data_IF_286364826281
#
_entry.id   IF_286364826281
#
_cell.length_a   1.000
_cell.length_b   1.000
_cell.length_c   1.000
_cell.angle_alpha   90.00
_cell.angle_beta   90.00
_cell.angle_gamma   90.00
#
_symmetry.space_group_name_H-M   'P 1'
#
loop_
_entity.id
_entity.type
_entity.pdbx_description
1 polymer ?
#
# COMPACT_ATOMS: atom_id res chain seq x y z
N UNK A 1 2.33 13.80 -2.39
CA UNK A 1 1.52 14.11 -1.16
C UNK A 1 1.98 15.02 -0.57
N UNK A 2 0.92 15.71 0.25
CA UNK A 2 1.63 17.38 0.77
C UNK A 2 2.64 16.85 1.66
N UNK A 3 3.75 17.81 1.65
CA UNK A 3 4.96 17.92 2.36
C UNK A 3 4.45 17.73 3.66
N UNK A 4 4.62 17.15 4.64
CA UNK A 4 4.57 16.82 6.30
C UNK A 4 5.83 17.42 6.38
N UNK A 5 6.26 18.66 6.99
CA UNK A 5 7.34 18.67 8.10
C UNK A 5 7.57 17.56 8.43
N UNK A 6 9.36 16.85 8.39
CA UNK A 6 9.77 16.25 9.78
C UNK A 6 9.33 16.62 11.03
N UNK A 7 8.68 16.07 11.73
CA UNK A 7 7.93 15.93 13.34
C UNK A 7 8.92 16.46 14.18
N UNK A 8 10.17 15.99 14.39
CA UNK A 8 11.12 16.37 15.11
C UNK A 8 11.64 17.52 15.18
N UNK A 9 11.11 18.39 13.85
CA UNK A 9 11.83 19.86 13.95
C UNK A 9 13.54 19.60 13.55
N UNK A 10 13.98 18.42 13.40
CA UNK A 10 15.23 17.94 13.52
C UNK A 10 15.70 18.25 11.80
N UNK A 11 17.00 17.85 11.90
CA UNK A 11 17.48 17.72 10.34
C UNK A 11 17.40 16.29 9.66
N UNK A 12 17.01 15.44 10.35
CA UNK A 12 17.29 13.66 10.19
C UNK A 12 15.72 13.05 10.49
N UNK A 13 15.30 12.21 9.24
CA UNK A 13 14.25 11.76 8.95
C UNK A 13 14.73 10.39 9.91
N UNK A 14 13.74 9.99 11.05
CA UNK A 14 13.69 8.98 11.83
C UNK A 14 12.51 7.76 11.51
N UNK A 15 13.15 6.72 11.34
CA UNK A 15 12.55 5.76 10.50
C UNK A 15 12.49 4.02 11.16
N UNK A 16 11.34 4.15 12.02
CA UNK A 16 11.14 2.80 12.25
C UNK A 16 11.46 1.51 11.08
N UNK A 17 11.85 0.58 11.04
CA UNK A 17 11.92 -0.69 10.45
C UNK A 17 11.56 -1.84 11.31
N UNK A 18 10.97 -2.56 10.72
CA UNK A 18 9.76 -3.92 11.28
C UNK A 18 9.91 -4.74 10.40
N UNK A 19 11.15 -5.73 9.87
CA UNK A 19 10.71 -6.41 8.83
C UNK A 19 9.50 -7.37 9.18
N UNK A 20 9.37 -7.85 10.44
CA UNK A 20 8.30 -8.90 10.19
C UNK A 20 8.80 -10.10 10.36
N UNK A 21 8.16 -11.47 9.41
CA UNK A 21 8.17 -12.63 9.32
C UNK A 21 8.32 -13.03 7.91
N UNK A 22 8.80 -14.13 7.24
CA UNK A 22 8.97 -14.63 5.95
C UNK A 22 9.52 -13.58 5.43
N UNK A 23 9.48 -13.58 3.84
CA UNK A 23 10.48 -13.11 2.74
C UNK A 23 10.23 -11.03 3.51
N UNK A 24 9.89 -10.89 4.47
CA UNK A 24 9.86 -9.50 5.02
C UNK A 24 11.62 -9.22 5.57
N UNK A 25 12.13 -10.65 5.94
CA UNK A 25 13.21 -10.46 6.49
C UNK A 25 14.34 -10.11 5.34
N UNK A 26 13.89 -10.53 3.97
CA UNK A 26 14.65 -10.65 3.12
C UNK A 26 14.33 -9.29 2.33
N UNK A 27 13.23 -9.04 2.03
CA UNK A 27 13.11 -7.82 1.05
C UNK A 27 13.49 -5.89 1.78
N UNK A 28 13.02 -5.88 3.01
CA UNK A 28 13.19 -4.83 3.64
C UNK A 28 14.21 -4.35 3.96
N UNK A 29 15.63 -5.41 4.01
CA UNK A 29 17.23 -4.91 4.04
C UNK A 29 17.01 -4.37 2.72
N UNK A 30 16.49 -4.60 1.71
CA UNK A 30 17.28 -4.14 0.29
C UNK A 30 16.48 -2.67 -0.02
N UNK A 31 15.13 -2.30 0.71
CA UNK A 31 14.34 -1.24 0.64
C UNK A 31 15.31 -0.51 1.53
N UNK A 32 15.86 -0.67 2.51
CA UNK A 32 16.65 0.73 3.27
C UNK A 32 17.97 0.62 2.60
N UNK A 33 19.14 -0.73 1.76
CA UNK A 33 19.81 0.07 1.49
C UNK A 33 19.51 0.78 0.25
N UNK A 34 18.38 0.81 -0.32
CA UNK A 34 17.67 1.68 -1.77
C UNK A 34 17.46 3.03 -1.24
N UNK A 35 16.98 3.12 -0.12
CA UNK A 35 16.76 4.48 0.77
C UNK A 35 18.16 5.11 1.05
N UNK A 36 18.97 4.81 1.95
CA UNK A 36 20.77 4.86 2.05
C UNK A 36 21.08 5.73 0.89
N UNK A 37 21.17 4.55 -0.40
CA UNK A 37 22.23 4.86 -1.42
C UNK A 37 21.45 6.78 -2.43
N UNK A 38 20.15 6.49 -2.09
CA UNK A 38 19.18 7.61 -2.49
C UNK A 38 19.60 8.97 -1.51
N UNK A 39 19.61 8.71 -0.32
CA UNK A 39 19.74 9.97 0.75
C UNK A 39 20.76 10.27 0.45
N UNK A 40 22.05 9.15 0.37
CA UNK A 40 23.41 9.69 0.38
C UNK A 40 23.83 10.92 -0.48
N UNK A 41 23.16 10.83 -1.68
CA UNK A 41 23.50 11.77 -2.50
C UNK A 41 22.68 12.71 -2.79
N UNK A 42 21.83 13.24 -1.98
CA UNK A 42 21.47 14.91 -1.85
C UNK A 42 21.43 14.95 -0.28
N UNK A 43 22.86 14.38 0.56
CA UNK A 43 22.84 14.09 1.81
C UNK A 43 21.81 14.63 2.79
N UNK A 44 21.00 13.90 2.65
CA UNK A 44 19.60 13.59 3.56
C UNK A 44 19.99 12.71 4.74
N UNK A 45 20.02 13.45 5.82
CA UNK A 45 19.98 12.47 7.15
C UNK A 45 19.39 11.63 7.74
N UNK A 46 19.40 10.38 7.67
CA UNK A 46 18.39 9.40 8.27
C UNK A 46 19.24 8.49 9.09
N UNK A 47 18.19 8.13 10.07
CA UNK A 47 18.26 7.06 10.68
C UNK A 47 17.21 6.14 10.80
N UNK A 48 17.62 4.80 11.16
CA UNK A 48 16.81 3.98 10.95
C UNK A 48 16.84 2.90 12.40
N UNK A 49 15.79 2.39 12.74
CA UNK A 49 15.75 1.99 14.18
C UNK A 49 15.21 0.87 13.80
N UNK A 50 15.78 -0.51 14.00
CA UNK A 50 15.07 -1.76 13.56
C UNK A 50 14.60 -2.43 15.04
N UNK A 51 13.06 -3.24 14.49
CA UNK A 51 12.50 -3.32 15.54
C UNK A 51 12.47 -5.11 15.24
N UNK A 52 12.62 -6.29 16.22
CA UNK A 52 11.92 -7.56 15.87
C UNK A 52 10.50 -8.16 15.69
N UNK A 53 9.77 -7.51 16.08
CA UNK A 53 8.76 -7.08 16.29
C UNK A 53 7.94 -8.67 14.87
N UNK A 54 7.69 -9.73 15.43
CA UNK A 54 7.06 -10.86 14.89
C UNK A 54 6.48 -12.04 14.89
N UNK A 55 7.33 -13.04 14.37
CA UNK A 55 6.32 -14.31 14.78
C UNK A 55 7.69 -14.97 15.86
N UNK A 56 8.95 -14.67 15.64
CA UNK A 56 10.28 -15.32 16.81
C UNK A 56 9.67 -14.41 17.46
N UNK A 57 9.57 -13.14 18.12
CA UNK A 57 9.46 -12.36 19.18
C UNK A 57 8.21 -12.87 19.85
N UNK A 58 7.26 -13.11 19.07
CA UNK A 58 5.90 -13.88 19.60
C UNK A 58 6.42 -14.94 20.41
N UNK A 59 6.52 -15.92 19.77
CA UNK A 59 6.72 -17.29 19.95
C UNK A 59 8.27 -17.61 21.19
N UNK A 60 8.85 -16.60 21.41
CA UNK A 60 9.91 -16.53 22.14
C UNK A 60 9.27 -15.98 23.45
N UNK A 61 8.84 -14.82 23.67
CA UNK A 61 8.38 -14.16 24.72
C UNK A 61 6.68 -13.74 25.04
N UNK A 62 5.99 -14.52 24.16
CA UNK A 62 4.58 -14.17 24.15
C UNK A 62 3.73 -13.06 23.92
N UNK A 63 4.87 -11.69 23.01
CA UNK A 63 4.61 -10.36 23.43
C UNK A 63 4.30 -9.80 21.35
N UNK A 64 3.45 -9.66 21.35
CA UNK A 64 2.71 -9.05 19.75
C UNK A 64 3.91 -7.66 20.10
N UNK A 65 2.99 -6.72 20.60
CA UNK A 65 3.72 -5.13 20.74
C UNK A 65 3.98 -5.02 21.73
N UNK A 66 5.34 -4.69 22.53
CA UNK A 66 5.87 -4.37 23.68
C UNK A 66 4.62 -2.75 24.22
N UNK A 67 4.58 -2.88 25.58
CA UNK A 67 3.76 -1.64 26.08
C UNK A 67 4.58 -0.55 25.49
N UNK A 68 4.11 0.40 25.02
CA UNK A 68 4.12 2.08 24.98
C UNK A 68 4.81 1.91 23.62
N UNK A 69 4.84 0.74 22.63
CA UNK A 69 5.20 0.78 21.27
C UNK A 69 4.35 1.83 20.06
N UNK A 70 3.42 1.76 20.19
CA UNK A 70 2.51 2.57 19.49
C UNK A 70 2.96 4.60 19.79
N UNK A 71 2.71 4.67 21.03
CA UNK A 71 3.03 5.79 21.61
C UNK A 71 4.54 6.47 20.77
N UNK A 72 5.96 5.51 21.22
CA UNK A 72 6.59 5.13 20.78
C UNK A 72 6.68 5.79 19.28
N UNK A 73 5.97 4.93 18.60
CA UNK A 73 6.41 5.18 17.15
C UNK A 73 5.69 6.15 16.43
N UNK A 74 4.26 6.77 17.12
CA UNK A 74 3.88 8.40 17.08
C UNK A 74 4.65 9.61 17.09
N UNK A 75 5.25 9.13 18.19
CA UNK A 75 6.13 10.47 18.87
C UNK A 75 7.50 10.45 18.33
N UNK A 76 7.99 9.18 18.26
CA UNK A 76 9.56 9.71 18.11
C UNK A 76 9.91 9.18 16.59
N UNK A 77 8.89 9.08 15.40
CA UNK A 77 9.24 8.63 14.39
C UNK A 77 8.29 9.14 13.25
N UNK A 78 9.23 9.24 12.05
CA UNK A 78 8.66 10.43 11.08
C UNK A 78 7.70 9.28 9.92
N UNK A 79 8.50 8.15 9.96
CA UNK A 79 7.13 6.73 9.64
C UNK A 79 7.76 5.51 10.15
N UNK A 80 7.00 4.56 9.36
CA UNK A 80 7.44 3.33 9.93
C UNK A 80 7.87 2.43 7.91
N UNK A 81 9.01 1.47 8.29
CA UNK A 81 8.64 0.45 7.03
C UNK A 81 8.58 -0.74 7.38
N UNK A 82 7.60 -1.25 6.97
CA UNK A 82 7.58 -3.00 7.29
C UNK A 82 7.59 -3.82 5.93
N UNK A 83 7.96 -4.83 6.51
CA UNK A 83 7.68 -5.85 5.71
C UNK A 83 6.87 -6.55 5.72
N UNK A 84 6.75 -7.23 6.15
CA UNK A 84 5.64 -8.67 5.93
C UNK A 84 5.26 -9.21 7.55
N UNK A 85 4.39 -9.92 7.41
CA UNK A 85 3.43 -11.02 9.23
C UNK A 85 3.27 -11.92 8.21
N UNK A 86 3.03 -13.02 8.69
CA UNK A 86 2.59 -14.15 9.15
C UNK A 86 3.54 -15.87 9.33
N UNK A 87 3.01 -16.37 10.07
CA UNK A 87 4.48 -17.49 10.11
C UNK A 87 3.26 -18.74 10.51
N UNK A 88 3.68 -20.11 9.83
CA UNK A 88 2.89 -21.10 10.35
C UNK A 88 3.17 -21.38 11.52
N UNK A 89 4.20 -21.58 11.96
CA UNK A 89 4.52 -21.85 13.78
C UNK A 89 3.14 -21.12 14.74
N UNK A 90 2.46 -19.71 14.03
CA UNK A 90 1.90 -19.42 14.73
C UNK A 90 0.40 -19.64 14.16
N UNK A 91 -0.74 -20.78 14.29
CA UNK A 91 -1.86 -21.10 13.48
C UNK A 91 -2.55 -20.15 13.84
N UNK A 92 -3.05 -19.37 14.49
CA UNK A 92 -3.87 -18.24 14.59
C UNK A 92 -3.24 -16.96 13.66
N UNK A 93 -2.43 -16.85 13.71
CA UNK A 93 -1.74 -15.62 12.98
C UNK A 93 -1.91 -14.70 14.02
N UNK A 94 -2.47 -14.93 15.06
CA UNK A 94 -2.84 -13.68 16.34
C UNK A 94 -1.48 -12.57 16.29
N UNK A 95 -0.19 -12.90 16.01
CA UNK A 95 0.73 -11.99 16.12
C UNK A 95 0.31 -10.71 15.00
N UNK A 96 0.24 -11.60 13.59
CA UNK A 96 0.16 -10.54 12.99
C UNK A 96 -1.00 -9.91 13.20
N UNK A 97 -2.13 -10.18 13.13
CA UNK A 97 -3.37 -9.52 13.70
C UNK A 97 -2.63 -8.02 14.70
N UNK A 98 -2.50 -8.51 15.62
CA UNK A 98 -2.12 -7.73 17.01
C UNK A 98 -1.54 -6.71 16.77
N UNK A 99 0.01 -6.84 15.79
CA UNK A 99 1.29 -6.01 15.09
C UNK A 99 0.32 -5.26 13.98
N UNK A 100 -0.16 -5.73 13.16
CA UNK A 100 -0.72 -4.80 11.60
C UNK A 100 -2.04 -3.86 12.08
N UNK A 101 -2.81 -4.97 12.71
CA UNK A 101 -4.68 -4.11 12.20
C UNK A 101 -4.34 -3.46 14.06
N UNK A 102 -3.63 -3.75 14.46
CA UNK A 102 -3.21 -2.98 15.69
C UNK A 102 -2.84 -1.67 15.76
N UNK A 103 -2.07 -1.61 14.94
CA UNK A 103 -0.73 0.03 14.35
C UNK A 103 -1.66 0.62 13.23
N UNK A 104 -2.34 -0.09 12.75
CA UNK A 104 -3.81 0.25 11.96
C UNK A 104 -4.68 0.93 12.55
N UNK A 105 -5.25 0.70 13.52
CA UNK A 105 -6.24 1.28 14.69
C UNK A 105 -6.11 2.43 15.42
N UNK A 106 -4.72 1.84 16.38
CA UNK A 106 -4.10 2.93 17.25
C UNK A 106 -3.47 3.91 16.68
N UNK A 107 -3.28 3.82 15.69
CA UNK A 107 -2.27 5.35 14.56
C UNK A 107 -3.40 5.86 13.90
N UNK A 108 -4.83 5.39 14.29
CA UNK A 108 -5.66 5.84 13.30
C UNK A 108 -5.76 5.93 11.37
N UNK A 109 -4.93 5.28 11.35
CA UNK A 109 -4.36 5.34 9.58
C UNK A 109 -5.34 4.26 8.45
N UNK A 110 -6.19 5.49 8.60
CA UNK A 110 -7.15 5.64 7.94
C UNK A 110 -7.43 5.39 6.29
N UNK A 111 -6.17 6.44 5.68
CA UNK A 111 -6.11 5.96 4.24
C UNK A 111 -5.08 4.67 3.97
N UNK A 112 -5.27 3.48 3.41
CA UNK A 112 -4.62 2.41 3.19
C UNK A 112 -4.63 3.00 1.27
N UNK A 113 -3.54 3.75 0.78
CA UNK A 113 -2.66 3.72 -0.33
C UNK A 113 -2.63 2.86 -1.23
N UNK A 114 -2.68 2.39 -2.76
CA UNK A 114 -2.50 1.43 -3.01
C UNK A 114 -2.25 1.66 -4.57
N UNK A 115 -1.18 2.10 -5.34
CA UNK A 115 -1.08 3.06 -6.36
C UNK A 115 -0.75 1.81 -7.38
N UNK A 116 -1.07 1.46 -8.41
CA UNK A 116 -0.65 0.53 -9.56
C UNK A 116 -0.08 0.85 -10.94
N UNK A 117 0.73 0.69 -11.20
CA UNK A 117 1.52 1.32 -12.66
C UNK A 117 1.40 -0.02 -13.10
N UNK A 118 1.67 -0.18 -14.47
CA UNK A 118 2.35 -1.29 -15.23
C UNK A 118 4.03 -0.40 -15.41
N UNK A 119 4.89 -1.19 -14.86
CA UNK A 119 6.36 -0.83 -15.39
C UNK A 119 6.96 -1.26 -16.14
N UNK A 120 6.74 -2.29 -17.10
CA UNK A 120 7.17 -2.70 -18.46
C UNK A 120 5.76 -3.57 -19.15
N UNK A 121 5.68 -3.79 -20.17
CA UNK A 121 4.40 -3.76 -20.95
C UNK A 121 4.27 -5.85 -20.79
N UNK A 122 5.85 -6.59 -20.75
CA UNK A 122 5.45 -7.52 -20.46
C UNK A 122 4.71 -8.24 -19.66
N UNK A 123 4.28 -7.54 -18.16
CA UNK A 123 3.91 -8.08 -16.73
C UNK A 123 2.42 -8.03 -16.59
N UNK A 124 1.79 -7.44 -18.11
CA UNK A 124 0.84 -7.32 -17.86
C UNK A 124 -0.53 -8.52 -18.52
N UNK A 125 -1.19 -8.99 -17.55
CA UNK A 125 -2.08 -10.06 -19.14
C UNK A 125 -2.84 -9.62 -20.03
N UNK A 126 -3.25 -8.15 -19.97
CA UNK A 126 -3.85 -7.68 -20.96
C UNK A 126 -3.25 -7.42 -22.32
N UNK A 127 -3.97 -7.96 -23.43
CA UNK A 127 -3.80 -7.54 -24.83
C UNK A 127 -3.70 -6.15 -25.08
N UNK A 128 -2.67 -5.43 -25.98
CA UNK A 128 -2.78 -4.30 -26.51
C UNK A 128 -2.79 -3.18 -25.02
N UNK A 129 -2.01 -3.34 -24.11
CA UNK A 129 -1.85 -2.57 -23.10
C UNK A 129 -0.12 -2.10 -22.96
N UNK A 130 -0.01 -0.86 -22.47
CA UNK A 130 0.96 -0.26 -22.53
C UNK A 130 1.54 0.18 -21.25
N UNK A 131 2.41 0.37 -20.83
CA UNK A 131 3.00 1.06 -19.63
C UNK A 131 2.20 2.52 -18.70
N UNK A 132 2.19 3.24 -19.99
CA UNK A 132 0.80 4.34 -19.66
C UNK A 132 -0.41 4.24 -19.69
N UNK A 133 -0.78 3.01 -20.25
CA UNK A 133 -2.43 2.67 -19.87
C UNK A 133 -3.05 2.03 -18.50
N UNK A 134 -2.11 1.29 -17.82
CA UNK A 134 -1.93 1.13 -16.91
C UNK A 134 -1.30 1.95 -15.27
N UNK A 135 -2.16 3.68 -14.97
CA UNK A 135 -1.58 4.00 -14.13
C UNK A 135 -3.19 4.56 -12.85
N UNK A 136 -3.07 3.91 -11.99
CA UNK A 136 -3.79 4.27 -11.01
C UNK A 136 -3.92 4.22 -9.39
N UNK A 137 -4.82 4.48 -8.76
CA UNK A 137 -4.68 4.97 -7.15
C UNK A 137 -5.95 4.09 -6.92
N UNK A 138 -6.04 2.87 -5.69
CA UNK A 138 -6.90 2.66 -4.73
C UNK A 138 -7.20 2.99 -3.39
N UNK A 139 -7.46 4.26 -3.15
CA UNK A 139 -8.05 4.71 -2.01
C UNK A 139 -8.92 3.80 -0.78
N UNK A 140 -8.08 2.92 0.03
CA UNK A 140 -9.33 1.65 0.54
C UNK A 140 -9.28 2.43 2.43
N UNK A 141 -10.60 2.44 2.40
CA UNK A 141 -10.92 2.70 3.81
C UNK A 141 -10.28 1.54 4.82
N UNK A 142 -9.15 1.79 6.02
CA UNK A 142 -8.22 1.16 6.32
C UNK A 142 -8.94 0.73 7.77
N UNK A 143 -9.54 1.30 8.51
CA UNK A 143 -10.22 1.49 10.08
C UNK A 143 -11.19 0.84 9.87
N UNK A 144 -12.31 0.67 9.29
CA UNK A 144 -13.49 -0.19 9.73
C UNK A 144 -13.70 -1.04 8.88
N UNK A 145 -14.85 -1.55 8.48
CA UNK A 145 -15.51 -2.73 8.08
C UNK A 145 -15.43 -3.96 8.65
N UNK A 146 -15.43 -5.05 7.84
CA UNK A 146 -15.55 -6.67 8.12
C UNK A 146 -13.88 -7.09 9.28
N UNK A 147 -12.95 -5.80 8.57
CA UNK A 147 -11.80 -6.20 9.65
C UNK A 147 -11.56 -5.99 11.43
N UNK A 148 -12.37 -4.85 11.45
CA UNK A 148 -13.05 -4.64 13.09
C UNK A 148 -13.02 -6.08 14.08
N UNK A 149 -13.57 -7.09 13.63
CA UNK A 149 -13.78 -8.48 13.88
C UNK A 149 -14.77 -8.63 14.70
N UNK A 150 -15.66 -7.48 14.81
CA UNK A 150 -17.48 -7.99 15.46
C UNK A 150 -17.93 -8.64 14.85
N UNK A 151 -18.49 -9.47 15.82
CA UNK A 151 -18.86 -10.61 16.07
C UNK A 151 -18.79 -12.19 16.58
N UNK A 152 -18.85 -13.13 16.14
CA UNK A 152 -19.47 -14.33 17.26
C UNK A 152 -19.71 -15.55 16.60
N UNK A 153 -19.40 -16.67 17.10
CA UNK A 153 -20.27 -17.94 17.04
C UNK A 153 -21.48 -18.22 18.16
N UNK A 154 -22.62 -18.55 17.24
CA UNK A 154 -23.32 -19.29 18.42
C UNK A 154 -23.90 -20.72 18.27
N UNK A 155 -23.99 -21.38 18.92
CA UNK A 155 -24.20 -22.98 18.96
C UNK A 155 -22.65 -23.55 18.20
N UNK A 156 -21.59 -22.90 18.70
CA UNK A 156 -20.07 -22.99 17.53
C UNK A 156 -19.94 -25.27 17.86
N UNK A 157 -19.38 -25.94 17.00
CA UNK A 157 -18.85 -27.11 16.42
C UNK A 157 -20.12 -27.85 16.92
N UNK A 158 -21.38 -27.34 16.17
CA UNK A 158 -22.66 -28.19 16.00
C UNK A 158 -23.20 -28.25 15.20
N UNK A 159 -24.18 -28.95 14.42
CA UNK A 159 -24.94 -28.60 12.80
C UNK A 159 -25.80 -27.71 12.97
N UNK A 160 -26.30 -27.41 13.99
CA UNK A 160 -27.01 -25.83 13.91
C UNK A 160 -25.52 -24.20 14.25
N UNK A 161 -24.68 -24.73 13.71
CA UNK A 161 -23.48 -23.44 14.39
C UNK A 161 -24.22 -22.48 13.80
N UNK A 162 -23.84 -21.16 14.22
CA UNK A 162 -24.12 -19.51 13.28
C UNK A 162 -22.78 -18.86 13.40
N UNK A 163 -22.44 -18.40 12.35
CA UNK A 163 -21.30 -17.04 12.16
C UNK A 163 -21.55 -16.09 12.10
N UNK A 164 -21.69 -14.74 12.60
CA UNK A 164 -22.13 -13.59 12.40
C UNK A 164 -20.37 -12.48 12.15
N UNK A 165 -20.55 -11.88 11.34
CA UNK A 165 -19.33 -10.98 11.23
C UNK A 165 -20.26 -9.37 10.52
N UNK A 166 -20.14 -8.91 11.46
CA UNK A 166 -19.95 -7.04 11.14
C UNK A 166 -19.51 -6.51 10.29
N UNK A 167 -20.20 -5.81 9.32
CA UNK A 167 -19.88 -4.71 8.50
C UNK A 167 -20.17 -2.86 9.02
N UNK A 168 -19.02 -3.05 9.46
CA UNK A 168 -18.75 -1.32 10.86
C UNK A 168 -18.78 -0.09 9.13
N UNK A 169 -19.55 0.60 9.40
CA UNK A 169 -19.35 1.87 8.47
C UNK A 169 -19.51 2.77 9.01
N UNK A 170 -18.90 3.48 9.64
CA UNK A 170 -19.15 4.93 10.41
C UNK A 170 -19.03 6.58 9.21
N UNK A 171 -20.11 7.22 9.67
CA UNK A 171 -20.24 8.22 8.61
C UNK A 171 -18.73 9.06 8.54
N UNK A 172 -18.39 9.42 9.50
CA UNK A 172 -16.53 9.62 9.97
C UNK A 172 -15.83 9.12 9.04
N UNK A 173 -15.87 7.58 9.23
CA UNK A 173 -14.95 6.74 8.10
C UNK A 173 -14.98 6.80 6.88
N UNK A 174 -16.39 6.61 6.24
CA UNK A 174 -16.89 6.96 4.87
C UNK A 174 -16.58 8.42 4.25
N UNK A 175 -16.87 9.90 5.10
CA UNK A 175 -16.33 10.96 4.92
C UNK A 175 -15.04 11.11 4.49
N UNK A 176 -14.08 10.67 5.68
CA UNK A 176 -13.03 11.31 5.06
C UNK A 176 -12.19 10.31 4.30
N UNK A 177 -12.34 9.37 4.03
CA UNK A 177 -11.62 8.58 2.92
C UNK A 177 -12.46 9.03 1.46
N UNK A 178 -13.50 9.26 1.26
CA UNK A 178 -14.06 9.82 -0.01
C UNK A 178 -12.95 11.53 -0.19
N UNK A 179 -13.22 12.26 0.77
CA UNK A 179 -12.55 13.58 1.01
C UNK A 179 -11.00 13.49 0.62
N UNK A 180 -10.21 12.57 1.30
CA UNK A 180 -8.89 12.17 0.74
C UNK A 180 -8.88 11.74 -0.60
N UNK A 181 -9.00 10.97 -1.25
CA UNK A 181 -9.74 10.45 -2.56
C UNK A 181 -9.62 12.09 -3.78
N UNK A 182 -10.85 12.39 -3.23
CA UNK A 182 -11.30 13.75 -4.04
C UNK A 182 -10.12 15.15 -3.53
N UNK A 183 -9.29 15.04 -2.70
CA UNK A 183 -8.43 15.91 -2.65
C UNK A 183 -6.81 15.69 -3.46
N UNK A 184 -6.88 14.42 -3.51
CA UNK A 184 -5.75 13.53 -4.02
C UNK A 184 -6.14 13.99 -5.37
N UNK A 185 -6.99 13.89 -6.28
CA UNK A 185 -7.60 13.62 -7.53
C UNK A 185 -7.09 15.29 -7.61
N UNK A 186 -7.85 16.13 -7.10
CA UNK A 186 -7.35 18.09 -7.19
C UNK A 186 -6.21 18.13 -7.58
N UNK A 187 -5.57 17.67 -6.65
CA UNK A 187 -4.17 18.54 -6.75
C UNK A 187 -3.36 17.69 -7.28
N UNK A 188 -3.90 16.25 -7.99
CA UNK A 188 -3.04 15.61 -9.46
C UNK A 188 -3.76 15.84 -10.84
N UNK A 189 -3.12 16.00 -11.99
CA UNK A 189 -3.42 15.70 -13.23
C UNK A 189 -2.63 14.72 -14.00
N UNK A 190 -3.35 14.62 -15.21
CA UNK A 190 -2.42 13.76 -15.87
C UNK A 190 -1.27 14.53 -16.91
N UNK A 191 -0.28 13.76 -16.64
CA UNK A 191 1.19 14.17 -16.55
C UNK A 191 2.04 14.96 -15.62
N UNK A 192 1.28 15.23 -14.50
CA UNK A 192 1.71 15.49 -13.30
C UNK A 192 2.88 14.42 -12.73
N UNK A 193 3.95 14.71 -11.71
CA UNK A 193 4.83 13.70 -10.94
C UNK A 193 4.33 12.80 -10.85
N UNK A 194 4.25 11.75 -11.20
CA UNK A 194 4.09 10.48 -10.34
C UNK A 194 2.48 9.87 -11.41
N UNK A 195 1.87 10.52 -11.99
CA UNK A 195 0.54 10.24 -13.08
C UNK A 195 0.86 10.57 -14.60
N UNK A 196 1.61 9.66 -15.21
CA UNK A 196 1.69 9.49 -16.71
C UNK A 196 0.52 8.65 -17.26
N UNK A 197 0.00 9.43 -17.96
CA UNK A 197 -1.20 7.98 -18.46
C UNK A 197 -1.15 8.36 -20.46
N UNK A 198 -1.76 7.10 -20.89
CA UNK A 198 -1.79 7.40 -22.27
C UNK A 198 -3.16 8.38 -23.11
N UNK A 199 -4.05 9.07 -22.07
CA UNK A 199 -4.52 10.48 -22.39
C UNK A 199 -3.95 11.51 -22.69
N UNK A 200 -2.55 11.43 -22.38
CA UNK A 200 -2.14 12.59 -22.99
C UNK A 200 -1.85 13.78 -21.49
N UNK A 201 -1.21 14.38 -21.57
CA UNK A 201 -1.25 16.00 -20.36
C UNK A 201 -2.21 16.38 -20.57
N UNK A 202 -3.00 16.95 -19.10
CA UNK A 202 -4.18 17.48 -19.25
C UNK A 202 -3.92 18.27 -17.61
N UNK A 203 -4.27 19.73 -17.57
CA UNK A 203 -4.24 19.87 -16.65
C UNK A 203 -5.81 20.30 -15.64
N UNK A 204 -6.30 19.18 -16.11
CA UNK A 204 -7.69 18.80 -15.26
C UNK A 204 -7.69 17.62 -14.24
N UNK A 205 -7.70 17.80 -13.59
CA UNK A 205 -8.31 16.54 -12.25
C UNK A 205 -8.21 15.68 -12.16
N UNK A 206 -7.78 14.82 -11.43
CA UNK A 206 -7.75 13.22 -11.87
C UNK A 206 -9.74 12.41 -12.13
N UNK A 207 -9.97 11.59 -12.47
CA UNK A 207 -11.02 11.21 -12.15
C UNK A 207 -11.44 10.30 -10.72
N UNK A 208 -12.23 10.44 -10.51
CA UNK A 208 -12.58 9.72 -8.71
C UNK A 208 -13.62 8.64 -9.74
N UNK A 209 -13.70 7.55 -8.97
CA UNK A 209 -14.37 6.55 -8.94
C UNK A 209 -14.79 5.64 -7.52
N UNK A 210 -16.21 5.91 -6.99
CA UNK A 210 -16.68 5.40 -5.60
C UNK A 210 -16.98 4.32 -6.19
N UNK A 211 -16.72 3.01 -5.51
CA UNK A 211 -17.09 1.61 -5.36
C UNK A 211 -17.80 0.85 -4.30
N UNK A 212 -18.70 0.32 -4.63
CA UNK A 212 -19.57 -0.21 -2.88
C UNK A 212 -20.76 -1.30 -3.97
N UNK A 213 -21.21 -1.81 -2.79
CA UNK A 213 -22.26 -2.77 -3.32
C UNK A 213 -23.40 -2.23 -2.51
N UNK A 214 -24.07 -1.32 -3.40
CA UNK A 214 -24.85 -0.78 -2.06
C UNK A 214 -26.44 -1.33 -2.99
N UNK A 215 -26.64 -2.28 -4.04
CA UNK A 215 -27.33 -2.77 -4.08
C UNK A 215 -27.50 -4.43 -3.32
N UNK A 216 -27.18 -4.76 -3.06
CA UNK A 216 -27.17 -5.39 -1.75
C UNK A 216 -27.06 -5.38 -0.39
N UNK A 217 -26.28 -4.18 -0.07
CA UNK A 217 -25.57 -4.03 1.10
C UNK A 217 -26.28 -3.09 1.90
N UNK A 218 -27.95 -2.73 2.23
CA UNK A 218 -28.99 -1.39 1.60
C UNK A 218 -28.29 -0.55 2.67
N UNK A 219 -27.71 -0.69 4.05
CA UNK A 219 -27.45 0.33 5.10
C UNK A 219 -26.02 0.98 5.17
N UNK A 220 -25.17 -0.09 4.53
CA UNK A 220 -23.39 0.19 4.37
C UNK A 220 -23.72 0.95 2.89
N UNK A 221 -24.58 0.47 1.93
CA UNK A 221 -24.41 1.09 0.67
C UNK A 221 -25.28 2.45 0.44
N UNK A 222 -26.49 2.61 1.65
CA UNK A 222 -27.45 4.05 1.54
C UNK A 222 -26.11 5.26 2.29
N UNK A 223 -25.17 4.90 3.28
CA UNK A 223 -24.23 5.76 3.93
C UNK A 223 -23.26 6.11 2.73
N UNK A 224 -22.54 4.89 2.31
CA UNK A 224 -21.71 5.70 0.91
C UNK A 224 -21.97 6.45 0.02
N UNK A 225 -23.37 6.06 -0.31
CA UNK A 225 -23.90 6.57 -1.60
C UNK A 225 -24.23 8.28 -0.92
N UNK A 226 -24.74 8.10 0.29
CA UNK A 226 -25.04 9.82 0.33
C UNK A 226 -23.85 10.73 0.69
N UNK A 227 -23.25 10.03 1.91
CA UNK A 227 -21.85 10.82 1.74
C UNK A 227 -20.89 11.00 0.63
N UNK A 228 -20.92 9.89 -0.57
CA UNK A 228 -20.35 10.46 -2.15
C UNK A 228 -21.01 11.79 -2.33
N UNK A 229 -22.52 11.78 -2.63
CA UNK A 229 -22.98 12.70 -3.14
C UNK A 229 -23.18 13.84 -1.99
N UNK A 230 -22.94 14.40 -1.19
CA UNK A 230 -22.87 15.09 -0.49
C UNK A 230 -21.22 15.76 -0.77
N UNK A 231 -20.13 14.99 -0.72
CA UNK A 231 -18.60 15.38 -0.75
C UNK A 231 -18.21 15.62 -2.05
N UNK A 232 -18.86 14.82 -3.24
CA UNK A 232 -18.43 15.38 -4.80
C UNK A 232 -19.17 17.27 -4.98
N UNK A 233 -20.32 17.61 -4.20
CA UNK A 233 -20.94 18.60 -4.12
C UNK A 233 -20.12 19.66 -3.69
N UNK A 234 -18.93 19.90 -3.62
CA UNK A 234 -17.81 20.37 -3.12
C UNK A 234 -16.34 20.31 -3.84
N UNK A 235 -16.57 19.50 -4.67
CA UNK A 235 -15.80 19.37 -5.72
C UNK A 235 -16.19 19.21 -7.29
N UNK A 236 -16.43 20.32 -7.69
CA UNK A 236 -17.34 20.44 -8.69
C UNK A 236 -16.66 20.07 -10.39
N UNK A 237 -15.43 20.58 -9.75
CA UNK A 237 -14.31 20.23 -10.92
C UNK A 237 -13.48 18.79 -11.10
N UNK A 238 -13.51 17.76 -10.14
CA UNK A 238 -13.38 16.42 -10.37
C UNK A 238 -14.44 15.78 -11.27
N UNK A 239 -14.10 15.28 -12.17
CA UNK A 239 -15.27 14.19 -12.29
C UNK A 239 -14.91 12.96 -11.96
N UNK A 240 -16.46 12.35 -11.68
CA UNK A 240 -16.57 11.57 -10.79
C UNK A 240 -18.01 10.66 -11.38
N UNK A 241 -18.15 9.28 -10.51
CA UNK A 241 -18.82 8.51 -11.13
C UNK A 241 -18.65 7.39 -10.19
N UNK A 242 -19.91 7.02 -10.03
CA UNK A 242 -20.31 5.41 -9.24
C UNK A 242 -19.79 4.25 -9.85
N UNK A 243 -19.81 3.01 -9.89
CA UNK A 243 -19.48 1.89 -9.79
C UNK A 243 -19.87 1.02 -8.54
N UNK A 244 -20.75 -0.22 -9.07
CA UNK A 244 -20.65 -1.64 -8.26
C UNK A 244 -19.34 -2.57 -8.01
N UNK A 245 -19.29 -2.96 -7.22
CA UNK A 245 -17.97 -3.45 -7.33
C UNK A 245 -17.68 -4.75 -8.05
N UNK A 246 -18.65 -5.12 -8.42
CA UNK A 246 -18.97 -6.10 -9.44
C UNK A 246 -18.24 -5.65 -10.95
N UNK A 247 -19.51 -4.74 -11.14
CA UNK A 247 -19.13 -3.91 -12.55
C UNK A 247 -17.46 -3.63 -12.50
N UNK A 248 -17.09 -2.94 -11.33
CA UNK A 248 -15.82 -1.98 -11.30
C UNK A 248 -14.81 -3.06 -11.56
N UNK A 249 -14.96 -4.37 -10.85
CA UNK A 249 -13.89 -5.77 -11.40
C UNK A 249 -13.78 -6.15 -12.91
N UNK A 250 -14.64 -5.92 -13.56
CA UNK A 250 -15.02 -6.50 -14.81
C UNK A 250 -14.43 -5.05 -15.74
N UNK A 251 -14.60 -4.35 -15.32
CA UNK A 251 -14.25 -2.86 -16.21
C UNK A 251 -12.56 -2.76 -15.62
N UNK A 252 -11.91 -2.75 -14.85
CA UNK A 252 -10.98 -2.82 -14.97
C UNK A 252 -9.77 -4.10 -15.58
N UNK A 253 -10.43 -5.66 -15.69
CA UNK A 253 -9.93 -6.09 -16.62
C UNK A 253 -10.16 -6.10 -18.40
N UNK A 254 -11.39 -4.84 -18.75
CA UNK A 254 -12.19 -4.73 -19.50
C UNK A 254 -10.88 -3.84 -20.36
N UNK A 255 -10.56 -2.52 -19.56
CA UNK A 255 -10.08 -1.35 -20.19
C UNK A 255 -9.95 -0.67 -18.41
N UNK A 256 -8.48 -0.55 -18.29
CA UNK A 256 -8.44 -0.24 -17.31
C UNK A 256 -7.89 1.34 -16.45
N UNK A 257 -7.88 1.74 -18.17
CA UNK A 257 -7.26 3.19 -18.76
C UNK A 257 -8.48 4.35 -17.98
N UNK A 258 -9.60 3.68 -17.98
CA UNK A 258 -11.04 4.82 -17.45
C UNK A 258 -10.83 4.93 -16.04
N UNK A 259 -9.61 4.85 -15.39
CA UNK A 259 -9.61 4.84 -13.61
C UNK A 259 -8.46 5.03 -13.36
N UNK A 260 -8.40 6.57 -12.33
CA UNK A 260 -7.10 7.22 -11.86
C UNK A 260 -7.01 6.91 -10.91
N UNK A 261 -8.25 7.43 -9.85
CA UNK A 261 -8.47 7.41 -8.89
C UNK A 261 -9.78 6.40 -8.16
N UNK A 262 -9.68 5.43 -7.62
CA UNK A 262 -10.49 4.49 -7.23
C UNK A 262 -10.91 4.78 -5.52
N UNK A 263 -11.81 4.93 -4.72
CA UNK A 263 -12.26 4.71 -3.75
C UNK A 263 -13.24 3.75 -3.23
N UNK A 264 -13.24 3.00 -2.20
CA UNK A 264 -14.18 2.09 -1.51
C UNK A 264 -13.91 1.65 -0.20
N UNK A 265 -14.87 0.82 0.12
CA UNK A 265 -14.32 0.16 1.86
C UNK A 265 -13.17 -0.86 2.30
N UNK A 266 -13.15 -0.67 3.41
CA UNK A 266 -11.92 -1.69 3.46
C UNK A 266 -12.08 -3.24 2.87
N UNK A 267 -12.75 -4.18 2.82
CA UNK A 267 -13.04 -5.43 2.03
C UNK A 267 -13.00 -5.30 0.43
N UNK A 268 -13.61 -4.28 -0.06
CA UNK A 268 -13.79 -4.20 -1.76
C UNK A 268 -12.02 -3.58 -1.99
N UNK A 269 -12.10 -2.53 -1.43
CA UNK A 269 -10.22 -2.26 -1.59
C UNK A 269 -8.92 -3.62 -1.68
N UNK A 270 -9.28 -4.32 -0.79
CA UNK A 270 -8.39 -5.31 -0.41
C UNK A 270 -8.06 -6.39 -2.07
N UNK A 271 -9.41 -6.24 -2.29
CA UNK A 271 -9.65 -7.53 -3.12
C UNK A 271 -9.77 -6.48 -4.17
N UNK A 272 -9.70 -5.48 -4.62
CA UNK A 272 -10.09 -4.97 -5.97
C UNK A 272 -8.21 -4.29 -6.28
N UNK A 273 -7.91 -4.03 -5.04
CA UNK A 273 -6.46 -3.68 -5.24
C UNK A 273 -5.78 -4.86 -5.90
N UNK A 274 -5.92 -5.88 -5.14
CA UNK A 274 -5.07 -7.10 -5.66
C UNK A 274 -5.57 -7.64 -7.00
N UNK A 275 -6.59 -7.02 -7.67
CA UNK A 275 -6.90 -7.61 -9.17
C UNK A 275 -6.30 -6.85 -9.55
N UNK A 276 -6.37 -5.58 -9.73
CA UNK A 276 -5.64 -4.31 -9.94
C UNK A 276 -4.05 -4.17 -10.29
N UNK A 277 -2.78 -4.72 -8.96
CA UNK A 277 -1.92 -5.42 -8.74
C UNK A 277 -1.49 -6.86 -10.10
N UNK A 278 -2.30 -7.40 -9.59
CA UNK A 278 -2.39 -8.66 -10.82
C UNK A 278 -2.26 -8.22 -12.30
N UNK A 279 -3.15 -6.94 -12.64
CA UNK A 279 -3.15 -6.76 -13.88
C UNK A 279 -1.58 -5.85 -14.41
N UNK A 280 -0.82 -5.55 -13.66
CA UNK A 280 0.54 -4.46 -13.31
C UNK A 280 1.59 -5.37 -13.58
N UNK A 281 1.74 -7.09 -12.73
CA UNK A 281 2.64 -7.50 -12.64
C UNK A 281 2.85 -8.23 -11.28
N UNK A 282 1.58 -7.87 -10.91
CA UNK A 282 1.60 -9.21 -8.98
C UNK A 282 2.23 -8.61 -7.81
N UNK A 283 1.91 -8.93 -6.99
CA UNK A 283 2.12 -8.24 -5.79
C UNK A 283 3.52 -8.00 -5.57
N UNK A 284 4.43 -9.36 -6.34
CA UNK A 284 5.65 -8.23 -5.90
C UNK A 284 6.63 -7.24 -6.61
N UNK A 285 5.76 -6.62 -7.14
CA UNK A 285 5.83 -4.80 -7.91
C UNK A 285 4.96 -4.10 -6.80
N UNK A 286 3.29 -4.54 -6.16
CA UNK A 286 3.29 -3.66 -5.19
C UNK A 286 3.37 -2.79 -4.24
N UNK A 287 3.42 -1.41 -4.26
CA UNK A 287 3.59 -0.72 -3.31
C UNK A 287 2.40 -0.70 -2.30
N UNK A 288 2.75 -0.23 -1.25
CA UNK A 288 1.34 0.36 -0.20
C UNK A 288 1.51 1.16 0.98
N UNK A 289 0.63 2.33 1.26
CA UNK A 289 0.47 2.75 2.29
C UNK A 289 -0.37 2.77 3.46
N UNK A 290 -0.34 2.75 4.71
CA UNK A 290 -1.32 2.77 5.48
C UNK A 290 -1.37 4.55 5.94
N UNK A 291 -2.04 5.80 5.54
CA UNK A 291 -1.59 6.51 6.10
C UNK A 291 -2.73 7.09 7.01
N UNK A 292 -1.68 8.24 7.79
CA UNK A 292 -3.10 9.12 8.86
C UNK A 292 -2.33 10.35 8.11
N UNK A 293 -2.89 11.70 7.12
CA UNK A 293 -2.46 12.54 6.70
C UNK A 293 -1.59 13.79 7.69
N UNK A 294 -0.60 13.67 7.52
CA UNK A 294 0.14 14.67 9.04
C UNK A 294 0.43 14.18 10.26
N UNK A 295 0.54 12.44 9.86
CA UNK A 295 1.06 11.72 11.32
C UNK A 295 1.80 10.91 10.95
N UNK A 296 2.62 10.36 11.51
CA UNK A 296 3.49 8.55 11.33
C UNK A 296 2.49 8.01 10.77
N UNK A 297 2.81 7.09 10.11
CA UNK A 297 2.48 6.41 8.59
C UNK A 297 3.09 5.14 8.66
N UNK A 298 2.64 4.36 8.35
CA UNK A 298 3.45 2.75 7.19
C UNK A 298 3.06 2.52 6.60
N UNK A 299 4.04 2.13 5.99
CA UNK A 299 4.77 1.52 4.44
C UNK A 299 5.19 0.22 4.50
N UNK A 300 4.07 -0.79 3.70
CA UNK A 300 4.52 -2.21 3.42
C UNK A 300 4.26 -2.50 2.02
N UNK A 301 5.02 -3.25 1.68
CA UNK A 301 4.68 -4.21 0.38
C UNK A 301 2.89 -4.66 0.41
N UNK A 302 2.36 -4.89 -0.76
CA UNK A 302 1.07 -5.89 -0.92
C UNK A 302 0.97 -6.82 -0.26
N UNK A 303 2.67 -7.54 -0.99
CA UNK A 303 2.87 -8.93 -0.41
C UNK A 303 3.18 -9.65 0.47
N UNK A 304 2.52 -10.38 1.37
CA UNK A 304 2.60 -11.26 2.72
C UNK A 304 4.07 -11.80 2.74
N UNK A 305 4.15 -12.63 4.26
CA UNK A 305 4.99 -13.46 4.27
C UNK A 305 5.51 -14.47 3.16
N UNK A 306 5.22 -15.09 2.39
CA UNK A 306 5.48 -16.15 1.87
C UNK A 306 6.01 -17.11 2.26
N UNK A 307 5.67 -17.77 3.17
CA UNK A 307 6.21 -18.57 3.99
C UNK A 307 7.32 -20.00 3.31
N UNK A 308 7.00 -20.47 2.00
CA UNK A 308 7.19 -21.13 0.99
C UNK A 308 8.32 -20.75 0.46
N UNK A 309 8.77 -19.76 0.26
CA UNK A 309 9.70 -19.16 -0.76
C UNK A 309 10.96 -18.35 0.59
N UNK A 310 10.46 -17.91 1.70
CA UNK A 310 11.37 -17.53 2.92
C UNK A 310 12.88 -18.48 3.29
N UNK A 311 13.92 -17.64 3.54
CA UNK A 311 15.36 -18.19 3.50
C UNK A 311 15.99 -18.64 1.96
N UNK A 312 14.88 -18.40 0.82
CA UNK A 312 16.17 -19.23 0.27
C UNK A 312 16.64 -17.87 -1.17
N UNK A 313 16.64 -16.59 -0.89
CA UNK A 313 17.06 -15.95 -1.19
C UNK A 313 16.72 -15.72 -2.60
N UNK A 314 14.75 -15.52 -2.81
CA UNK A 314 14.47 -15.43 -4.55
C UNK A 314 13.46 -14.61 -4.24
N UNK A 315 13.20 -14.23 -3.09
CA UNK A 315 12.12 -12.91 -2.88
C UNK A 315 12.20 -11.99 -4.02
N UNK A 316 10.86 -11.50 -4.32
CA UNK A 316 11.36 -9.81 -5.26
C UNK A 316 11.45 -8.53 -4.75
N UNK A 317 12.16 -8.09 -4.39
CA UNK A 317 12.38 -7.26 -3.65
C UNK A 317 11.85 -5.59 -3.79
N UNK A 318 11.09 -5.94 -5.28
CA UNK A 318 10.72 -4.31 -6.12
C UNK A 318 9.88 -4.01 -5.69
N UNK A 319 8.73 -4.89 -5.07
CA UNK A 319 7.73 -4.16 -4.22
C UNK A 319 7.97 -3.11 -2.60
N UNK A 320 8.99 -3.81 -2.29
CA UNK A 320 9.13 -3.26 -0.94
C UNK A 320 10.08 -2.10 -1.19
N UNK A 321 10.77 -1.95 -2.62
CA UNK A 321 11.73 -0.70 -2.93
C UNK A 321 10.24 0.41 -3.41
N UNK A 322 9.60 -0.32 -3.97
CA UNK A 322 8.63 0.86 -4.50
C UNK A 322 7.95 1.70 -3.41
N UNK A 323 7.75 0.48 -2.28
CA UNK A 323 7.03 1.13 -0.81
C UNK A 323 7.79 1.87 -0.11
N UNK A 324 8.94 2.05 -0.46
CA UNK A 324 10.71 2.95 -0.06
C UNK A 324 9.98 4.30 -0.71
N UNK A 325 9.95 4.12 -1.79
CA UNK A 325 9.88 5.36 -2.72
C UNK A 325 8.25 5.67 -2.34
N UNK A 326 7.40 5.30 -1.91
CA UNK A 326 6.23 6.35 -1.53
C UNK A 326 6.62 6.73 -0.05
N UNK A 327 6.99 6.22 1.03
CA UNK A 327 7.33 6.81 2.05
C UNK A 327 8.66 7.97 1.90
N UNK A 328 9.59 7.54 0.72
CA UNK A 328 10.37 8.94 0.74
C UNK A 328 9.37 10.34 -0.25
N UNK A 329 8.25 9.93 -0.86
CA UNK A 329 7.27 11.15 -1.46
C UNK A 329 6.76 11.27 -0.16
N UNK A 330 6.43 11.05 0.48
CA UNK A 330 5.38 11.46 1.99
C UNK A 330 6.03 11.89 2.54
N UNK A 331 7.53 11.64 2.58
CA UNK A 331 8.91 12.86 3.65
C UNK A 331 8.71 14.12 2.69
N UNK A 332 8.47 14.06 1.39
CA UNK A 332 8.62 15.22 0.32
C UNK A 332 10.05 15.06 -0.10
N UNK A 333 10.44 13.39 -0.27
CA UNK A 333 12.22 13.52 -0.91
C UNK A 333 11.47 12.82 -2.39
N UNK A 334 10.85 13.86 -3.46
CA UNK A 334 10.37 13.13 -4.61
C UNK A 334 11.31 13.40 -5.51
N UNK A 335 12.77 13.40 -5.35
CA UNK A 335 13.83 12.99 -6.35
C UNK A 335 14.41 11.65 -5.85
N UNK A 336 14.62 11.44 -4.86
CA UNK A 336 15.28 10.46 -4.10
C UNK A 336 14.06 9.05 -4.34
N UNK A 337 12.40 9.69 -4.04
CA UNK A 337 11.75 8.35 -4.59
C UNK A 337 11.60 8.15 -5.88
N UNK A 338 11.87 8.93 -6.72
CA UNK A 338 11.54 8.90 -8.57
C UNK A 338 12.76 7.93 -8.77
N UNK A 339 13.70 8.52 -8.42
CA UNK A 339 15.51 7.71 -8.56
C UNK A 339 14.83 5.77 -8.14
N UNK A 340 14.26 5.93 -6.88
CA UNK A 340 13.78 4.43 -6.74
C UNK A 340 13.28 3.74 -7.35
N UNK A 341 12.18 4.62 -8.27
CA UNK A 341 11.23 3.72 -9.14
C UNK A 341 11.93 3.72 -10.17
N UNK A 342 12.91 4.90 -11.04
CA UNK A 342 13.76 4.00 -11.96
C UNK A 342 14.51 3.37 -12.06
N UNK A 343 15.99 2.85 -10.64
CA UNK A 343 16.33 2.01 -10.60
C UNK A 343 15.30 0.15 -11.26
N UNK A 344 14.15 0.71 -10.17
CA UNK A 344 13.02 -1.10 -10.47
C UNK A 344 13.12 -1.07 -12.05
N UNK A 345 12.93 -0.14 -13.06
CA UNK A 345 12.36 0.03 -14.04
C UNK A 345 13.29 -0.36 -15.14
N UNK A 346 14.71 -0.07 -14.54
CA UNK A 346 15.59 -0.33 -15.37
C UNK A 346 16.04 -1.42 -14.88
N UNK A 347 15.80 -2.65 -13.95
CA UNK A 347 16.05 -3.54 -13.24
C UNK A 347 15.36 -5.05 -14.38
N UNK A 348 13.69 -3.87 -14.50
CA UNK A 348 12.99 -4.16 -15.79
C UNK A 348 13.03 -4.94 -17.02
N UNK A 349 13.80 -3.79 -17.12
CA UNK A 349 14.24 -3.94 -18.66
C UNK A 349 15.48 -4.61 -19.17
N UNK A 350 16.57 -4.44 -18.38
CA UNK A 350 17.78 -5.39 -18.30
C UNK A 350 17.47 -6.60 -17.82
N UNK A 351 16.40 -7.06 -17.94
CA UNK A 351 15.75 -8.95 -17.09
C UNK A 351 16.65 -9.15 -15.74
N UNK A 352 17.04 -7.75 -14.86
CA UNK A 352 17.54 -8.38 -13.50
C UNK A 352 16.74 -8.70 -12.81
N UNK A 353 15.44 -9.62 -12.97
CA UNK A 353 14.45 -10.04 -12.23
C UNK A 353 14.47 -11.72 -11.66
N UNK A 354 13.58 -11.97 -10.50
CA UNK A 354 13.50 -12.85 -10.02
C UNK A 354 12.43 -13.75 -10.31
N UNK A 355 12.21 -15.16 -10.28
CA UNK A 355 12.07 -16.06 -10.67
C UNK A 355 10.20 -15.83 -10.38
N UNK A 356 9.41 -15.25 -10.31
CA UNK A 356 8.20 -14.95 -9.90
C UNK A 356 7.86 -14.38 -11.06
N UNK A 357 8.94 -12.93 -11.62
CA UNK A 357 8.52 -12.48 -13.07
C UNK A 357 9.37 -13.20 -14.29
N UNK A 358 9.98 -14.65 -13.68
CA UNK A 358 9.80 -15.17 -15.15
C UNK A 358 11.59 -15.13 -15.42
N UNK A 359 12.36 -14.36 -14.12
CA UNK A 359 13.97 -14.51 -13.97
C UNK A 359 14.88 -15.02 -13.49
N UNK A 360 15.85 -15.38 -12.86
CA UNK A 360 16.53 -15.86 -12.97
C UNK A 360 17.64 -15.45 -11.35
N UNK A 361 17.35 -14.23 -11.16
CA UNK A 361 18.25 -13.54 -10.18
C UNK A 361 18.34 -13.71 -8.69
N UNK A 362 18.42 -13.82 -7.74
CA UNK A 362 18.77 -13.63 -6.60
C UNK A 362 18.09 -12.76 -5.98
N UNK A 363 17.45 -12.74 -4.75
CA UNK A 363 17.45 -10.96 -4.01
C UNK A 363 18.46 -10.45 -3.71
N UNK A 364 19.39 -10.92 -3.51
CA UNK A 364 20.92 -10.28 -3.62
C UNK A 364 21.11 -9.60 -5.00
N UNK A 365 21.20 -10.48 -5.67
CA UNK A 365 21.93 -10.05 -7.14
C UNK A 365 20.85 -8.50 -7.78
N UNK A 366 19.95 -8.60 -7.56
CA UNK A 366 18.72 -7.96 -7.48
C UNK A 366 18.63 -6.37 -6.64
N UNK A 367 19.35 -6.94 -5.78
CA UNK A 367 19.35 -5.33 -4.51
C UNK A 367 20.88 -4.87 -5.01
N UNK A 368 21.77 -5.43 -5.32
CA UNK A 368 23.02 -5.28 -5.57
C UNK A 368 22.84 -4.16 -6.95
N UNK A 369 22.04 -5.01 -7.89
CA UNK A 369 21.53 -4.22 -9.15
C UNK A 369 21.34 -2.67 -8.58
N UNK A 370 19.80 -2.70 -8.17
CA UNK A 370 18.95 -1.55 -7.78
C UNK A 370 19.86 -0.04 -6.50
N UNK A 371 20.85 -0.93 -5.87
CA UNK A 371 21.50 0.29 -5.17
C UNK A 371 22.60 0.84 -6.44
N UNK A 372 23.19 0.15 -6.96
CA UNK A 372 24.19 0.66 -7.95
C UNK A 372 23.30 1.51 -9.18
N UNK A 373 22.21 1.19 -9.42
CA UNK A 373 21.54 2.19 -10.60
C UNK A 373 21.48 3.23 -9.81
N UNK A 374 20.79 3.08 -8.48
CA UNK A 374 20.38 4.82 -7.86
C UNK A 374 21.89 5.42 -6.99
N UNK A 375 22.77 4.72 -7.31
CA UNK A 375 23.97 5.39 -6.89
C UNK A 375 25.04 6.23 -7.72
N UNK A 376 24.41 5.96 -9.41
CA UNK A 376 24.99 6.32 -10.63
C UNK A 376 24.01 7.17 -10.85
N UNK A 377 23.16 6.95 -10.96
CA UNK A 377 21.82 7.85 -12.08
C UNK A 377 20.95 9.04 -11.14
N UNK A 378 21.46 9.34 -9.71
CA UNK A 378 21.09 10.38 -9.17
C UNK A 378 21.18 11.70 -9.04
#
# INVERSE_FOLDING_TARGET
MPNIPLRNGGPNARIAVIPGDGIGKEVTPVAVKAIQAAAAKHHRPIEFVHFDWGADKFLRENITLPPGAVEMLRDEFDAILFGALGDPRVPSNQHAADILLGLRFKLDLFVNARPTELLHPRYTPLRDITPSDIQLIVFRENTEGLYVGMGGFFKKDTPDEIAVQEDVNSRKGVERIIRHAFKFARAHSLGSAGFQSARGSSTKPLRVCMSDKSNAMTYAGDLWQRVFKSVRAEFPDVDSRHLYIDTLAMELVRDPRQFDVIVTNNLFGDIISDLAAQLAGGLGLAPSANIHPGRTSLFEPVHGSAPNIAGKGIANPFGSVLTAGLLLEFLGWDDEAHALKQSVKSALNDDITTPDLGGSKTTTEVSDYLTNHISKHL
#
